data_IF_525264406774
#
_entry.id   IF_525264406774
#
_cell.length_a   1.000
_cell.length_b   1.000
_cell.length_c   1.000
_cell.angle_alpha   90.00
_cell.angle_beta   90.00
_cell.angle_gamma   90.00
#
_symmetry.space_group_name_H-M   'P 1'
#
loop_
_entity.id
_entity.type
_entity.pdbx_description
1 polymer ?
#
# COMPACT_ATOMS: atom_id res chain seq x y z
N UNK A 1 -7.59 -6.06 6.26
CA UNK A 1 -8.30 -6.86 6.18
C UNK A 1 -8.68 -7.79 7.27
N UNK A 2 -7.26 -8.35 7.30
CA UNK A 2 -7.67 -9.43 8.86
C UNK A 2 -8.12 -8.69 10.55
N UNK A 3 -7.74 -7.54 10.19
CA UNK A 3 -8.46 -6.37 11.23
C UNK A 3 -9.54 -6.06 10.92
N UNK A 4 -9.81 -6.16 10.16
CA UNK A 4 -11.48 -5.73 9.88
C UNK A 4 -12.40 -7.09 10.37
N UNK A 5 -11.99 -8.20 10.08
CA UNK A 5 -12.49 -9.93 10.48
C UNK A 5 -12.72 -9.37 12.07
N UNK A 6 -11.43 -9.40 12.71
CA UNK A 6 -11.20 -9.03 14.05
C UNK A 6 -12.47 -8.10 14.66
N UNK A 7 -12.46 -6.75 13.93
CA UNK A 7 -13.32 -5.55 14.67
C UNK A 7 -14.70 -6.10 14.02
N UNK A 8 -15.03 -6.50 13.13
CA UNK A 8 -16.17 -6.98 12.73
C UNK A 8 -17.08 -8.00 13.52
N UNK A 9 -16.12 -8.62 14.30
CA UNK A 9 -16.74 -9.76 15.28
C UNK A 9 -16.67 -9.42 16.33
N UNK A 10 -16.73 -8.08 16.66
CA UNK A 10 -16.41 -7.42 18.21
C UNK A 10 -14.88 -7.61 18.97
N UNK A 11 -13.74 -9.00 18.16
CA UNK A 11 -12.54 -9.03 18.97
C UNK A 11 -11.40 -7.97 18.80
N UNK A 12 -10.92 -8.09 19.86
CA UNK A 12 -9.49 -7.33 19.75
C UNK A 12 -8.09 -8.13 18.60
N UNK A 13 -8.33 -7.55 17.80
CA UNK A 13 -6.84 -8.07 16.34
C UNK A 13 -5.52 -8.51 17.60
N UNK A 14 -4.96 -9.58 17.01
CA UNK A 14 -3.98 -9.81 17.52
C UNK A 14 -2.95 -9.22 16.30
N UNK A 15 -2.00 -8.62 16.83
CA UNK A 15 -0.96 -8.36 15.56
C UNK A 15 0.19 -9.02 15.63
N UNK A 16 1.21 -8.98 14.69
CA UNK A 16 2.63 -9.09 14.49
C UNK A 16 3.65 -8.24 14.38
N UNK A 17 4.36 -8.61 14.37
CA UNK A 17 5.53 -7.63 13.87
C UNK A 17 5.65 -8.05 12.16
N UNK A 18 6.09 -7.26 11.68
CA UNK A 18 6.82 -7.68 9.97
C UNK A 18 7.78 -8.73 10.53
N UNK A 19 7.45 -9.59 9.76
CA UNK A 19 8.34 -10.73 10.41
C UNK A 19 8.96 -10.99 8.97
N UNK A 20 10.56 -11.31 8.25
CA UNK A 20 11.39 -11.74 7.43
C UNK A 20 11.39 -13.69 7.63
N UNK A 21 11.66 -14.29 8.78
CA UNK A 21 11.64 -15.47 9.17
C UNK A 21 11.42 -15.55 10.43
N UNK A 22 10.50 -16.84 11.17
CA UNK A 22 10.06 -17.45 12.22
C UNK A 22 10.89 -18.06 13.03
N UNK A 23 12.35 -18.13 12.70
CA UNK A 23 12.86 -19.39 13.65
C UNK A 23 13.71 -18.53 14.63
N UNK A 24 12.98 -17.33 14.90
CA UNK A 24 13.41 -16.38 16.13
C UNK A 24 15.07 -15.78 16.13
N UNK A 25 15.38 -16.32 14.15
CA UNK A 25 16.97 -14.88 14.26
C UNK A 25 16.64 -13.57 14.71
N UNK A 26 17.47 -12.98 15.32
CA UNK A 26 18.05 -11.30 14.98
C UNK A 26 17.82 -10.70 14.09
N UNK A 27 18.62 -11.36 13.08
CA UNK A 27 18.70 -11.02 11.77
C UNK A 27 18.60 -11.90 10.55
N UNK A 28 18.02 -11.56 9.66
CA UNK A 28 18.00 -12.35 8.28
C UNK A 28 19.13 -11.77 7.19
N UNK A 29 19.02 -12.66 5.86
CA UNK A 29 20.01 -12.26 5.04
C UNK A 29 19.21 -11.71 3.79
N UNK A 30 19.49 -10.43 3.03
CA UNK A 30 18.72 -10.14 2.01
C UNK A 30 19.87 -9.32 1.02
N UNK A 31 20.08 -10.08 -0.35
CA UNK A 31 21.09 -9.44 -1.11
C UNK A 31 22.15 -9.24 -0.82
N UNK A 32 22.91 -10.28 0.09
CA UNK A 32 24.22 -10.55 0.76
C UNK A 32 24.24 -9.38 2.04
N UNK A 33 23.28 -8.82 2.56
CA UNK A 33 23.59 -7.91 3.50
C UNK A 33 22.28 -8.62 4.82
N UNK A 34 22.89 -8.46 6.21
CA UNK A 34 22.10 -8.18 7.37
C UNK A 34 20.92 -7.53 7.30
N UNK A 35 20.15 -7.76 7.73
CA UNK A 35 18.14 -7.15 8.03
C UNK A 35 17.87 -7.87 9.17
N UNK A 36 17.34 -6.75 10.19
CA UNK A 36 16.37 -6.81 10.59
C UNK A 36 15.28 -8.43 10.15
N UNK A 37 15.33 -9.60 11.31
CA UNK A 37 14.31 -10.51 11.02
C UNK A 37 12.95 -10.39 11.22
N UNK A 38 12.70 -9.20 12.21
CA UNK A 38 11.40 -8.54 12.70
C UNK A 38 11.60 -7.33 12.55
N UNK A 39 10.60 -5.89 12.52
CA UNK A 39 10.53 -4.95 12.37
C UNK A 39 9.02 -4.72 13.28
N UNK A 40 9.14 -3.90 14.60
CA UNK A 40 7.56 -3.46 14.91
C UNK A 40 6.52 -3.33 14.28
N UNK A 41 5.37 -3.61 13.94
CA UNK A 41 4.39 -3.22 13.17
C UNK A 41 3.80 -1.80 13.71
N UNK A 42 4.01 -1.21 14.78
CA UNK A 42 3.81 0.77 15.14
C UNK A 42 5.52 1.24 14.75
N UNK A 43 6.50 0.53 14.32
CA UNK A 43 7.86 1.17 13.85
C UNK A 43 7.12 1.39 12.04
N UNK A 44 5.94 1.32 11.51
CA UNK A 44 5.64 0.75 10.31
C UNK A 44 4.35 2.06 9.96
N UNK A 45 3.33 1.68 10.93
CA UNK A 45 2.11 2.36 11.07
C UNK A 45 1.33 2.81 12.55
N UNK A 46 0.41 3.35 12.11
CA UNK A 46 -0.27 3.50 13.91
C UNK A 46 -1.61 3.39 13.90
N UNK A 47 -2.46 3.89 14.74
CA UNK A 47 -3.82 3.71 15.12
C UNK A 47 -4.39 2.59 15.72
N UNK A 48 -6.21 2.04 15.47
CA UNK A 48 -6.46 1.13 16.44
C UNK A 48 -5.52 -0.68 16.05
N UNK A 49 -5.02 -0.72 14.82
CA UNK A 49 -4.60 -1.61 14.48
C UNK A 49 -3.05 -2.61 14.90
N UNK A 50 -2.60 -1.48 15.94
CA UNK A 50 -1.52 -1.35 16.85
C UNK A 50 -1.83 -1.27 18.14
N UNK A 51 -3.21 -1.52 18.56
CA UNK A 51 -3.42 -1.02 20.08
C UNK A 51 -3.73 0.58 20.21
N UNK A 52 -3.87 1.40 19.14
CA UNK A 52 -4.22 2.81 19.43
C UNK A 52 -6.08 2.79 19.79
N UNK A 53 -6.31 4.14 19.97
CA UNK A 53 -7.75 4.17 20.31
C UNK A 53 -8.54 4.15 19.25
N UNK A 54 -9.78 3.84 19.55
CA UNK A 54 -10.64 3.92 18.34
C UNK A 54 -11.50 5.38 18.42
N UNK A 55 -12.75 5.83 17.61
CA UNK A 55 -13.38 6.49 18.09
C UNK A 55 -14.16 6.78 19.18
N UNK A 56 -13.95 7.89 19.79
CA UNK A 56 -14.88 8.13 21.13
C UNK A 56 -16.38 7.08 20.99
N UNK A 57 -16.91 6.20 22.39
CA UNK A 57 -17.74 5.59 22.28
C UNK A 57 -17.55 4.51 21.29
N UNK A 58 -16.82 3.70 20.55
CA UNK A 58 -16.17 2.26 20.13
C UNK A 58 -16.21 1.32 21.51
N UNK A 59 -16.68 0.88 21.96
CA UNK A 59 -16.55 -0.34 23.13
C UNK A 59 -15.83 -1.61 22.31
N UNK A 60 -15.04 -1.56 21.23
CA UNK A 60 -14.33 -2.59 20.26
C UNK A 60 -13.20 -2.76 21.55
N UNK A 61 -12.82 -3.94 22.05
CA UNK A 61 -11.33 -4.27 22.55
C UNK A 61 -10.09 -3.72 21.64
N UNK A 62 -9.48 -3.27 22.35
CA UNK A 62 -7.93 -2.66 21.56
C UNK A 62 -7.51 -3.99 21.08
N UNK A 63 -6.65 -3.75 19.71
CA UNK A 63 -5.50 -4.29 19.52
C UNK A 63 -4.72 -5.18 20.20
N UNK A 64 -4.30 -5.90 20.36
CA UNK A 64 -3.10 -6.51 20.81
C UNK A 64 -1.91 -7.10 20.21
N UNK A 65 -0.47 -6.88 21.12
CA UNK A 65 0.57 -7.78 20.43
C UNK A 65 0.65 -9.15 20.58
N UNK A 66 1.22 -10.06 19.75
CA UNK A 66 0.93 -11.41 19.97
C UNK A 66 1.33 -12.39 21.22
N UNK A 67 2.74 -11.30 21.62
CA UNK A 67 3.64 -11.77 22.90
C UNK A 67 2.18 -11.90 24.37
N UNK A 68 1.61 -10.39 23.95
CA UNK A 68 0.62 -10.60 25.32
C UNK A 68 -0.49 -11.44 25.38
N UNK A 69 -1.35 -11.53 24.39
CA UNK A 69 -1.62 -12.71 23.77
C UNK A 69 -1.26 -13.97 23.60
N UNK A 70 -0.31 -14.46 23.82
CA UNK A 70 -0.12 -15.92 24.07
C UNK A 70 0.31 -15.95 25.84
N UNK A 71 0.19 -14.73 26.13
CA UNK A 71 0.47 -14.79 27.56
C UNK A 71 -0.70 -14.85 28.47
N UNK A 72 -1.97 -13.95 27.93
CA UNK A 72 -2.97 -14.09 28.61
C UNK A 72 -4.15 -15.46 28.10
N UNK A 73 -3.61 -15.97 27.00
CA UNK A 73 -4.60 -16.97 26.43
C UNK A 73 -3.60 -18.17 25.81
N UNK A 74 -3.37 -18.92 27.15
CA UNK A 74 -2.24 -19.69 27.21
C UNK A 74 -2.70 -20.79 26.05
N UNK A 75 -4.07 -21.11 26.30
CA UNK A 75 -4.54 -22.41 25.47
C UNK A 75 -5.80 -21.73 24.86
N UNK A 76 -5.78 -21.13 23.50
CA UNK A 76 -6.93 -20.56 22.72
C UNK A 76 -7.41 -21.82 22.12
N UNK A 77 -9.02 -20.93 21.43
CA UNK A 77 -9.48 -21.81 20.47
C UNK A 77 -8.98 -21.94 18.90
N UNK A 78 -8.30 -23.02 18.77
CA UNK A 78 -7.56 -23.13 17.48
C UNK A 78 -8.72 -23.24 16.06
N UNK A 79 -8.85 -22.50 15.21
CA UNK A 79 -9.66 -22.58 14.10
C UNK A 79 -8.84 -22.49 12.85
N UNK A 80 -8.80 -24.09 12.21
CA UNK A 80 -8.62 -24.09 10.93
C UNK A 80 -9.61 -23.58 10.04
N UNK A 81 -8.78 -22.69 8.92
CA UNK A 81 -9.69 -21.93 8.05
C UNK A 81 -10.57 -22.65 7.21
N UNK A 82 -10.19 -23.84 6.76
CA UNK A 82 -11.06 -24.85 6.06
C UNK A 82 -12.27 -24.93 6.28
N UNK A 83 -12.58 -25.11 8.01
CA UNK A 83 -13.88 -25.16 8.50
C UNK A 83 -15.08 -23.93 7.73
N UNK A 84 -14.19 -22.80 7.41
CA UNK A 84 -15.03 -21.35 7.38
C UNK A 84 -14.89 -21.47 5.30
N UNK A 85 -13.98 -21.91 5.43
CA UNK A 85 -13.87 -22.34 3.69
C UNK A 85 -15.13 -23.02 3.21
N UNK A 86 -15.37 -24.44 4.13
CA UNK A 86 -16.10 -25.26 3.58
C UNK A 86 -17.58 -24.53 3.59
N UNK A 87 -18.20 -23.74 4.76
CA UNK A 87 -18.75 -23.12 5.13
C UNK A 87 -19.17 -22.18 3.99
N UNK A 88 -18.69 -21.03 3.30
CA UNK A 88 -19.05 -20.85 2.39
C UNK A 88 -19.00 -21.50 1.39
N UNK A 89 -18.21 -22.66 0.72
CA UNK A 89 -19.08 -23.24 -0.32
C UNK A 89 -18.65 -22.90 -1.74
N UNK A 90 -17.40 -21.55 -1.90
CA UNK A 90 -17.17 -21.25 -3.16
C UNK A 90 -15.83 -20.81 -2.70
N UNK A 91 -15.03 -21.54 -4.00
CA UNK A 91 -13.53 -21.00 -4.23
C UNK A 91 -12.87 -19.79 -4.34
N UNK A 92 -14.00 -18.86 -4.89
CA UNK A 92 -13.87 -17.80 -5.77
C UNK A 92 -14.95 -16.96 -5.32
N UNK A 93 -15.16 -17.05 -4.06
CA UNK A 93 -16.10 -16.26 -3.00
C UNK A 93 -14.98 -14.83 -2.95
N UNK A 94 -16.25 -13.71 -3.20
CA UNK A 94 -15.82 -12.25 -2.42
C UNK A 94 -15.02 -11.77 -1.47
N UNK A 95 -14.71 -10.98 -1.62
CA UNK A 95 -13.49 -10.62 -0.28
C UNK A 95 -15.11 -10.56 0.67
N UNK A 96 -15.56 -9.35 0.66
CA UNK A 96 -16.82 -9.35 1.31
C UNK A 96 -17.80 -10.85 1.78
N UNK A 97 -18.20 -11.90 1.14
CA UNK A 97 -18.43 -12.88 1.42
C UNK A 97 -17.67 -13.54 2.39
N UNK A 98 -16.29 -13.73 2.32
CA UNK A 98 -15.28 -14.18 2.72
C UNK A 98 -15.44 -13.28 4.88
N UNK A 99 -15.09 -11.94 4.50
CA UNK A 99 -15.61 -11.18 5.81
C UNK A 99 -16.57 -11.47 6.26
N UNK A 100 -18.28 -11.51 5.79
CA UNK A 100 -19.19 -11.89 6.47
C UNK A 100 -18.96 -13.07 7.03
N UNK A 101 -18.87 -14.28 6.42
CA UNK A 101 -19.02 -15.47 6.69
C UNK A 101 -18.11 -15.86 8.16
N UNK A 102 -16.44 -15.52 8.06
CA UNK A 102 -15.59 -15.40 9.15
C UNK A 102 -16.01 -14.32 10.42
N UNK A 103 -17.26 -13.60 10.04
CA UNK A 103 -17.53 -12.61 11.51
C UNK A 103 -18.76 -13.15 12.55
N UNK A 104 -19.32 -14.07 11.18
CA UNK A 104 -20.87 -14.96 11.53
C UNK A 104 -20.21 -16.14 12.38
N UNK A 105 -18.75 -16.36 11.76
CA UNK A 105 -18.84 -18.09 12.61
C UNK A 105 -17.87 -17.42 13.84
N UNK A 106 -16.93 -16.78 13.70
CA UNK A 106 -16.38 -15.93 14.98
C UNK A 106 -17.00 -15.36 16.32
N UNK A 107 -18.26 -15.12 16.15
CA UNK A 107 -19.53 -14.32 17.43
C UNK A 107 -20.17 -15.40 17.73
N UNK A 108 -19.94 -16.71 16.73
CA UNK A 108 -20.33 -17.94 17.90
C UNK A 108 -19.41 -18.98 18.33
N UNK A 109 -18.15 -18.30 18.65
CA UNK A 109 -17.62 -19.04 19.43
C UNK A 109 -17.23 -18.01 20.70
N UNK A 110 -17.47 -19.05 21.89
CA UNK A 110 -17.70 -18.36 23.64
C UNK A 110 -16.68 -18.04 23.60
N UNK A 111 -15.47 -18.92 23.48
CA UNK A 111 -13.81 -18.69 23.93
C UNK A 111 -13.81 -16.65 23.57
N UNK A 112 -13.00 -15.95 24.44
CA UNK A 112 -12.23 -14.80 24.28
C UNK A 112 -11.22 -15.35 23.72
N UNK A 113 -10.39 -16.15 23.33
CA UNK A 113 -9.03 -16.28 22.73
C UNK A 113 -9.15 -17.30 21.54
N UNK A 114 -8.84 -16.88 20.68
CA UNK A 114 -8.68 -17.39 18.99
C UNK A 114 -7.73 -17.21 18.42
N UNK A 115 -6.94 -18.69 18.23
CA UNK A 115 -5.87 -18.82 16.45
C UNK A 115 -6.13 -19.14 15.75
N UNK A 116 -6.03 -18.69 14.53
CA UNK A 116 -5.99 -19.66 13.25
C UNK A 116 -4.58 -20.54 13.36
N UNK A 117 -5.15 -21.63 12.81
CA UNK A 117 -4.11 -22.67 13.16
C UNK A 117 -2.56 -22.26 11.71
N UNK A 118 -1.72 -22.02 12.20
CA UNK A 118 -0.64 -22.12 11.81
C UNK A 118 -0.46 -22.28 10.28
N UNK A 119 -0.74 -23.39 10.14
CA UNK A 119 -0.86 -24.69 9.24
C UNK A 119 -2.15 -24.46 7.71
N UNK A 120 -2.91 -23.93 8.26
CA UNK A 120 -3.92 -23.57 7.50
C UNK A 120 -3.43 -22.16 6.47
N UNK A 121 -4.60 -22.57 5.27
CA UNK A 121 -5.01 -21.50 4.47
C UNK A 121 -4.82 -20.18 4.94
N UNK A 122 -4.64 -18.91 4.28
CA UNK A 122 -5.03 -17.82 4.67
C UNK A 122 -6.50 -17.27 4.33
N UNK A 123 -6.95 -16.43 5.27
CA UNK A 123 -8.60 -16.10 5.37
C UNK A 123 -8.97 -15.55 4.32
N UNK A 124 -8.12 -14.84 3.72
CA UNK A 124 -8.01 -14.01 2.02
C UNK A 124 -7.04 -14.58 1.23
N UNK A 125 -7.84 -15.97 0.31
CA UNK A 125 -6.67 -16.80 -0.40
C UNK A 125 -5.66 -15.15 -1.55
N UNK A 126 -4.59 -15.37 -1.60
CA UNK A 126 -3.53 -13.96 -2.57
C UNK A 126 -3.86 -14.46 -4.10
N UNK A 127 -4.86 -14.78 -4.67
CA UNK A 127 -5.58 -14.91 -6.09
C UNK A 127 -6.20 -13.50 -5.82
N UNK A 128 -7.18 -13.10 -4.82
CA UNK A 128 -8.11 -12.13 -4.88
C UNK A 128 -7.66 -10.90 -4.68
N UNK A 129 -6.44 -10.60 -4.81
CA UNK A 129 -5.87 -9.63 -5.17
C UNK A 129 -5.88 -9.03 -6.17
N UNK A 130 -5.68 -10.35 -7.11
CA UNK A 130 -5.57 -10.29 -8.77
C UNK A 130 -7.18 -10.10 -9.31
N UNK A 131 -8.11 -10.27 -8.37
CA UNK A 131 -9.31 -10.37 -9.06
C UNK A 131 -10.22 -8.98 -8.53
N UNK A 132 -10.41 -7.98 -9.28
CA UNK A 132 -11.02 -6.73 -8.96
C UNK A 132 -12.46 -7.01 -8.58
N UNK A 133 -13.11 -7.73 -9.11
CA UNK A 133 -14.47 -8.13 -8.86
C UNK A 133 -14.75 -8.72 -7.27
N UNK A 134 -13.81 -9.90 -7.43
CA UNK A 134 -13.75 -10.60 -5.75
C UNK A 134 -13.27 -9.76 -4.54
N UNK A 135 -12.21 -8.70 -5.07
CA UNK A 135 -11.56 -7.85 -3.98
C UNK A 135 -12.57 -6.83 -3.40
N UNK A 136 -13.00 -5.73 -4.88
CA UNK A 136 -13.78 -4.32 -4.46
C UNK A 136 -14.92 -4.81 -3.35
N UNK A 137 -15.49 -6.02 -3.77
CA UNK A 137 -16.69 -6.21 -3.21
C UNK A 137 -16.90 -5.81 -1.58
N UNK A 138 -15.58 -5.81 -0.96
CA UNK A 138 -15.21 -5.15 0.56
C UNK A 138 -15.64 -3.99 0.96
N UNK A 139 -14.65 -3.54 -0.67
CA UNK A 139 -15.00 -1.71 0.20
C UNK A 139 -15.56 -0.64 0.21
N UNK A 140 -17.01 -1.39 0.08
CA UNK A 140 -17.83 -0.77 0.71
C UNK A 140 -18.12 -0.74 2.60
N UNK A 141 -17.48 -1.80 3.01
CA UNK A 141 -17.36 -2.15 4.37
C UNK A 141 -15.94 -1.50 4.62
N UNK A 142 -15.10 -1.48 4.07
CA UNK A 142 -14.12 -1.26 4.41
C UNK A 142 -13.30 0.04 4.48
N UNK A 143 -13.74 1.06 3.82
CA UNK A 143 -13.50 2.53 3.19
C UNK A 143 -14.33 2.91 4.39
N UNK A 144 -15.40 2.93 5.17
CA UNK A 144 -15.89 3.51 5.98
C UNK A 144 -15.39 3.01 7.26
N UNK A 145 -14.85 1.67 7.44
CA UNK A 145 -14.43 1.57 9.02
C UNK A 145 -13.21 1.53 9.37
N UNK A 146 -13.50 2.18 11.17
CA UNK A 146 -12.27 2.81 11.76
C UNK A 146 -11.04 1.91 11.30
N UNK A 147 -10.85 0.61 11.42
CA UNK A 147 -9.64 -0.25 10.88
C UNK A 147 -8.59 0.70 9.33
N UNK A 148 -9.71 1.36 9.00
CA UNK A 148 -8.67 1.99 7.52
C UNK A 148 -9.00 3.72 7.80
N UNK A 149 -9.82 3.98 8.49
CA UNK A 149 -10.07 5.38 8.49
C UNK A 149 -9.12 6.30 9.53
N UNK A 150 -8.92 5.38 10.53
CA UNK A 150 -7.89 5.84 11.34
C UNK A 150 -6.22 4.86 11.38
N UNK A 151 -6.10 4.35 10.26
CA UNK A 151 -5.03 3.88 9.87
C UNK A 151 -4.37 5.53 9.60
N UNK A 152 -2.49 5.41 10.78
CA UNK A 152 -1.99 6.60 10.65
C UNK A 152 -0.80 5.81 10.02
N UNK A 153 0.46 6.33 9.97
CA UNK A 153 1.71 6.34 9.51
C UNK A 153 2.69 6.78 10.90
N UNK A 154 3.78 5.86 11.66
CA UNK A 154 4.32 5.53 12.61
C UNK A 154 5.17 6.99 13.07
N UNK A 155 5.41 7.74 14.27
CA UNK A 155 5.91 8.73 14.36
C UNK A 155 7.60 8.77 13.32
N UNK A 156 7.94 7.39 13.57
CA UNK A 156 9.80 7.31 12.65
C UNK A 156 9.26 7.74 10.81
N UNK A 157 8.23 7.10 10.71
CA UNK A 157 7.87 7.64 9.50
C UNK A 157 7.28 9.21 9.15
N UNK A 158 7.00 9.83 9.70
CA UNK A 158 6.65 11.12 10.00
C UNK A 158 7.55 12.04 10.24
N UNK A 159 8.65 11.18 11.22
CA UNK A 159 10.01 12.19 11.01
C UNK A 159 11.06 12.01 10.14
N UNK A 160 10.78 10.62 9.24
CA UNK A 160 11.36 10.75 7.89
C UNK A 160 11.00 11.17 6.85
N UNK A 161 9.20 11.86 6.48
CA UNK A 161 8.92 12.25 5.67
C UNK A 161 9.06 13.87 6.28
N UNK A 162 9.38 14.43 7.24
CA UNK A 162 9.33 15.99 7.71
C UNK A 162 10.82 16.35 7.53
N UNK A 163 12.22 15.64 7.83
CA UNK A 163 13.33 15.89 7.46
C UNK A 163 13.56 15.89 5.48
N UNK A 164 12.82 15.48 4.96
CA UNK A 164 12.86 15.26 3.77
C UNK A 164 11.84 15.73 2.73
N UNK A 165 11.34 16.91 3.72
CA UNK A 165 10.15 17.80 2.77
C UNK A 165 10.64 18.53 1.86
N UNK A 166 11.82 19.06 2.16
CA UNK A 166 12.32 20.11 1.18
C UNK A 166 12.89 19.48 -0.68
N UNK A 167 12.78 18.19 -0.63
CA UNK A 167 12.94 17.37 -2.06
C UNK A 167 11.44 17.14 -2.66
N UNK A 168 10.54 17.08 -2.11
CA UNK A 168 9.36 17.43 -3.17
C UNK A 168 7.90 18.23 -2.52
N UNK A 169 8.30 18.89 -1.48
CA UNK A 169 7.13 20.26 -1.18
C UNK A 169 8.36 21.29 -0.29
N UNK A 170 9.04 22.27 -1.27
CA UNK A 170 9.96 23.21 -1.03
C UNK A 170 9.21 24.27 -0.31
N UNK A 171 9.81 24.76 0.90
CA UNK A 171 8.84 25.85 1.17
C UNK A 171 8.88 26.96 0.37
N UNK A 172 7.86 27.97 -0.23
CA UNK A 172 8.11 29.01 -0.61
C UNK A 172 8.21 30.03 0.11
N UNK A 173 9.00 31.07 -0.11
CA UNK A 173 9.34 32.53 0.63
C UNK A 173 7.95 32.95 1.68
N UNK A 174 7.26 33.29 0.66
CA UNK A 174 5.97 33.34 1.12
C UNK A 174 4.99 32.25 1.67
N UNK A 175 5.29 31.04 2.38
CA UNK A 175 4.37 30.13 2.63
C UNK A 175 4.66 30.63 4.22
N UNK A 176 3.39 31.10 4.95
CA UNK A 176 3.59 31.53 5.97
C UNK A 176 4.46 30.32 7.32
N UNK A 177 5.24 30.79 7.94
CA UNK A 177 6.01 30.18 9.01
C UNK A 177 5.12 29.36 9.86
N UNK A 178 5.01 28.38 10.24
CA UNK A 178 3.77 27.55 10.74
C UNK A 178 4.48 28.19 12.33
N UNK A 179 3.38 29.19 12.68
CA UNK A 179 3.30 29.80 14.08
C UNK A 179 2.37 28.78 15.02
N UNK A 180 3.22 28.31 16.11
CA UNK A 180 2.10 27.03 16.46
C UNK A 180 1.05 27.80 17.58
N UNK A 181 0.56 28.46 16.95
CA UNK A 181 -1.15 28.52 17.92
C UNK A 181 -1.67 27.29 18.11
N UNK A 182 -1.75 27.00 19.27
CA UNK A 182 -2.86 26.41 19.97
C UNK A 182 -4.01 25.79 19.78
N UNK A 183 -4.84 26.75 18.92
CA UNK A 183 -6.15 26.62 18.00
C UNK A 183 -6.29 26.24 16.54
N UNK A 184 -5.43 25.98 15.71
CA UNK A 184 -4.96 25.31 14.41
C UNK A 184 -6.50 24.69 14.30
N UNK A 185 -7.44 24.59 13.45
CA UNK A 185 -7.96 23.18 13.19
C UNK A 185 -6.90 22.26 12.98
N UNK A 186 -7.39 20.81 13.85
CA UNK A 186 -6.71 19.69 13.32
C UNK A 186 -6.41 19.40 11.81
N UNK A 187 -5.09 20.15 11.22
CA UNK A 187 -4.58 20.03 9.97
C UNK A 187 -4.18 18.67 9.74
N UNK A 188 -5.15 18.33 8.68
CA UNK A 188 -5.12 17.06 8.30
C UNK A 188 -3.77 16.36 7.59
N UNK A 189 -2.92 15.43 8.70
CA UNK A 189 -1.49 15.43 8.15
C UNK A 189 -1.49 14.38 7.00
N UNK A 190 -2.50 13.82 6.72
CA UNK A 190 -2.32 13.26 5.23
C UNK A 190 -2.96 14.28 4.07
N UNK A 191 -3.15 15.56 4.16
CA UNK A 191 -3.65 16.72 3.03
C UNK A 191 -2.47 16.32 2.06
N UNK A 192 -3.29 16.67 0.97
CA UNK A 192 -2.49 16.71 -0.36
C UNK A 192 -1.64 17.77 -0.46
N UNK A 193 -0.34 17.78 -1.14
CA UNK A 193 0.73 18.60 -1.43
C UNK A 193 0.33 19.27 -2.80
N UNK A 194 0.43 20.26 -2.56
CA UNK A 194 -0.24 20.92 -4.23
C UNK A 194 0.89 21.11 -5.09
N UNK A 195 1.09 21.03 -6.28
CA UNK A 195 2.06 20.42 -7.24
C UNK A 195 2.98 19.57 -7.07
N UNK A 196 2.53 18.47 -6.41
CA UNK A 196 3.12 17.07 -6.51
C UNK A 196 2.67 16.10 -7.27
N UNK A 197 3.50 15.69 -7.96
CA UNK A 197 3.71 14.64 -8.86
C UNK A 197 4.60 13.40 -8.33
N UNK A 198 4.21 11.98 -8.05
CA UNK A 198 4.83 11.14 -7.43
C UNK A 198 4.37 10.07 -8.67
N UNK A 199 5.75 9.44 -8.64
CA UNK A 199 6.09 8.45 -9.63
C UNK A 199 6.59 6.84 -9.02
N UNK A 200 5.44 6.22 -9.04
CA UNK A 200 6.19 4.90 -8.59
C UNK A 200 6.29 3.72 -9.76
N UNK A 201 7.56 3.59 -9.60
CA UNK A 201 8.41 3.25 -10.79
C UNK A 201 9.17 1.93 -10.31
N UNK A 202 8.78 0.60 -10.51
CA UNK A 202 9.58 -0.89 -10.38
C UNK A 202 10.74 -0.55 -11.01
N UNK A 203 12.05 -1.06 -10.92
CA UNK A 203 12.85 -1.69 -11.55
C UNK A 203 13.88 -2.69 -10.47
N UNK A 204 14.93 -2.91 -10.96
CA UNK A 204 15.63 -4.34 -10.73
C UNK A 204 15.25 -5.38 -10.81
N UNK A 205 15.08 -6.66 -10.09
CA UNK A 205 13.90 -7.80 -10.15
C UNK A 205 12.76 -7.66 -10.76
N UNK A 206 12.24 -6.92 -11.12
CA UNK A 206 10.50 -6.21 -11.63
C UNK A 206 10.56 -6.73 -13.37
N UNK A 207 11.33 -6.83 -13.83
CA UNK A 207 11.61 -7.15 -15.54
C UNK A 207 11.40 -8.86 -15.52
N UNK A 208 11.89 -9.72 -14.82
CA UNK A 208 11.63 -11.21 -14.76
C UNK A 208 9.75 -11.02 -14.27
N UNK A 209 9.18 -10.16 -13.08
CA UNK A 209 8.17 -10.27 -12.51
C UNK A 209 7.01 -10.09 -13.72
N UNK A 210 7.43 -8.70 -14.56
CA UNK A 210 6.58 -8.57 -15.41
C UNK A 210 6.53 -9.55 -16.55
N UNK A 211 7.42 -10.24 -16.90
CA UNK A 211 7.44 -11.17 -18.33
C UNK A 211 6.57 -11.87 -17.48
N UNK A 212 6.58 -12.79 -16.12
CA UNK A 212 6.14 -14.04 -15.54
C UNK A 212 4.31 -13.18 -15.22
N UNK A 213 3.97 -11.71 -15.18
CA UNK A 213 2.29 -11.30 -14.96
C UNK A 213 2.11 -11.53 -16.49
N UNK A 214 2.78 -11.21 -17.93
CA UNK A 214 2.14 -11.63 -18.84
C UNK A 214 1.91 -12.95 -19.23
N UNK A 215 2.95 -14.02 -18.67
CA UNK A 215 3.07 -15.12 -19.22
C UNK A 215 1.52 -16.00 -18.65
N UNK A 216 0.82 -15.15 -17.15
CA UNK A 216 -0.13 -15.71 -16.38
C UNK A 216 -1.71 -15.19 -16.44
N UNK A 217 -1.39 -14.07 -17.29
CA UNK A 217 -2.51 -12.98 -17.53
C UNK A 217 -2.80 -12.35 -16.94
N UNK A 218 -2.09 -11.63 -16.11
CA UNK A 218 -2.53 -10.85 -14.58
C UNK A 218 -3.15 -9.87 -15.11
N UNK A 219 -4.09 -9.62 -13.88
CA UNK A 219 -4.35 -8.55 -14.04
C UNK A 219 -4.23 -6.97 -13.17
N UNK A 220 -4.50 -5.87 -13.41
CA UNK A 220 -3.94 -4.89 -12.10
C UNK A 220 -4.43 -5.75 -10.87
N UNK A 221 -3.59 -4.90 -9.72
CA UNK A 221 -3.61 -5.47 -8.36
C UNK A 221 -5.51 -4.89 -7.76
N UNK A 222 -5.86 -5.52 -7.00
CA UNK A 222 -7.70 -4.49 -6.82
C UNK A 222 -7.92 -3.55 -6.58
N UNK A 223 -6.92 -2.87 -6.07
CA UNK A 223 -7.82 -1.75 -5.25
C UNK A 223 -6.79 -0.90 -6.48
N UNK A 224 -5.92 -1.33 -7.11
CA UNK A 224 -5.78 -0.05 -8.49
C UNK A 224 -6.32 -0.53 -9.74
N UNK A 225 -7.91 -0.92 -9.69
CA UNK A 225 -8.87 -1.42 -10.57
C UNK A 225 -9.94 -0.84 -9.96
N UNK A 226 -10.55 -0.03 -9.23
CA UNK A 226 -11.37 0.77 -9.17
C UNK A 226 -11.90 1.73 -10.52
N UNK A 227 -13.33 1.13 -10.53
CA UNK A 227 -13.91 1.67 -11.81
C UNK A 227 -13.94 3.09 -12.09
N UNK A 228 -13.61 3.63 -11.26
CA UNK A 228 -13.25 5.19 -10.75
C UNK A 228 -12.67 5.80 -11.92
N UNK A 229 -11.08 4.79 -11.30
CA UNK A 229 -9.88 5.29 -12.00
C UNK A 229 -10.07 5.53 -13.41
N UNK A 230 -8.82 6.38 -14.36
CA UNK A 230 -9.23 6.55 -15.33
C UNK A 230 -8.35 5.63 -16.47
N UNK A 231 -7.37 5.02 -16.09
CA UNK A 231 -6.24 3.91 -16.50
C UNK A 231 -6.77 3.04 -15.60
N UNK A 232 -7.86 2.17 -16.35
CA UNK A 232 -8.04 0.94 -16.76
C UNK A 232 -7.08 -0.06 -17.24
N UNK A 233 -7.22 -1.27 -16.70
CA UNK A 233 -6.69 -2.46 -17.36
C UNK A 233 -7.79 -3.60 -18.02
N UNK A 234 -7.51 -4.20 -19.29
CA UNK A 234 -8.01 -5.52 -19.76
C UNK A 234 -7.07 -6.06 -20.28
N UNK A 235 -6.99 -7.44 -19.35
CA UNK A 235 -5.96 -8.77 -19.89
C UNK A 235 -6.30 -8.95 -21.25
N UNK A 236 -4.92 -8.88 -22.46
CA UNK A 236 -4.93 -9.70 -23.54
C UNK A 236 -5.56 -10.80 -23.58
N UNK A 237 -6.26 -11.16 -24.53
CA UNK A 237 -6.36 -13.11 -25.10
C UNK A 237 -5.51 -13.51 -24.93
N UNK A 238 -5.41 -14.81 -24.40
CA UNK A 238 -4.41 -15.63 -24.64
C UNK A 238 -3.42 -15.92 -24.09
N UNK A 239 -3.36 -15.32 -22.63
CA UNK A 239 -2.02 -15.04 -22.07
C UNK A 239 -2.60 -16.28 -20.71
N UNK A 240 -2.79 -17.37 -20.62
CA UNK A 240 -3.41 -18.35 -19.55
C UNK A 240 -2.42 -19.56 -19.10
N UNK A 241 -1.74 -19.62 -19.34
CA UNK A 241 -1.22 -21.50 -19.42
C UNK A 241 0.68 -21.54 -19.10
N UNK A 242 1.41 -19.92 -18.74
CA UNK A 242 2.60 -19.80 -18.50
C UNK A 242 3.62 -19.43 -20.17
N UNK A 243 2.17 -19.42 -20.79
CA UNK A 243 3.36 -18.87 -22.35
C UNK A 243 2.39 -17.23 -22.36
N UNK A 244 3.35 -16.68 -23.29
CA UNK A 244 2.70 -15.50 -23.86
C UNK A 244 3.38 -15.01 -25.03
N UNK A 245 2.53 -14.56 -26.04
CA UNK A 245 3.51 -13.77 -26.86
C UNK A 245 4.43 -13.34 -27.21
N UNK A 246 4.93 -12.64 -27.93
CA UNK A 246 5.68 -11.11 -28.18
C UNK A 246 4.94 -10.33 -28.08
N UNK A 247 3.86 -10.29 -28.98
CA UNK A 247 3.07 -8.92 -28.86
C UNK A 247 2.41 -8.81 -27.26
N UNK A 248 1.50 -9.91 -26.78
CA UNK A 248 1.39 -9.78 -25.31
C UNK A 248 2.51 -8.93 -24.52
N UNK A 249 3.44 -10.25 -23.92
CA UNK A 249 4.62 -9.26 -23.34
C UNK A 249 5.37 -8.12 -23.29
N UNK A 250 4.89 -7.09 -25.02
CA UNK A 250 5.15 -5.91 -24.94
C UNK A 250 4.01 -5.27 -24.92
N UNK A 251 2.93 -5.22 -24.69
CA UNK A 251 1.94 -5.09 -23.89
C UNK A 251 1.58 -4.77 -22.76
N UNK A 252 2.29 -5.94 -21.85
CA UNK A 252 2.50 -6.15 -20.68
C UNK A 252 3.27 -5.19 -19.96
N UNK A 253 4.86 -5.13 -20.51
CA UNK A 253 6.15 -4.40 -20.35
C UNK A 253 5.48 -2.87 -20.37
N UNK A 254 5.05 -2.48 -21.70
CA UNK A 254 4.42 -0.98 -21.48
C UNK A 254 4.29 -0.30 -20.38
N UNK A 255 3.08 -0.68 -19.45
CA UNK A 255 2.48 -0.89 -18.38
C UNK A 255 3.37 -0.94 -17.10
N UNK A 256 4.30 -1.95 -16.99
CA UNK A 256 4.50 -3.19 -15.78
C UNK A 256 6.34 -2.23 -15.80
N UNK A 257 6.43 -1.94 -16.96
CA UNK A 257 7.78 -1.98 -16.99
C UNK A 257 8.28 -0.93 -18.04
N UNK A 258 7.64 0.01 -18.01
CA UNK A 258 7.70 1.38 -19.19
C UNK A 258 9.00 2.59 -19.18
N UNK A 259 9.38 1.69 -20.80
CA UNK A 259 11.13 2.54 -20.69
C UNK A 259 10.86 4.48 -19.99
N UNK A 260 11.98 5.05 -20.24
CA UNK A 260 12.22 6.24 -20.09
C UNK A 260 11.74 7.34 -20.90
N UNK A 261 11.32 7.11 -22.49
CA UNK A 261 11.14 8.21 -22.93
C UNK A 261 9.00 7.55 -22.95
N UNK A 262 8.55 5.98 -22.06
CA UNK A 262 7.16 6.53 -22.07
C UNK A 262 6.77 6.62 -21.14
N UNK A 263 7.65 7.19 -20.12
CA UNK A 263 7.61 7.80 -18.69
C UNK A 263 7.42 9.10 -18.95
N UNK A 264 7.85 9.42 -19.62
CA UNK A 264 8.44 10.85 -19.52
C UNK A 264 7.09 11.28 -20.63
N UNK A 265 6.24 10.77 -21.88
CA UNK A 265 5.55 10.75 -22.26
C UNK A 265 4.06 10.08 -21.53
N UNK A 266 4.01 10.08 -20.83
CA UNK A 266 3.13 9.51 -19.48
C UNK A 266 2.84 11.09 -18.22
N UNK A 267 4.07 11.47 -18.23
CA UNK A 267 3.95 12.56 -17.01
C UNK A 267 3.61 13.49 -18.31
N UNK A 268 4.13 13.97 -19.45
CA UNK A 268 3.41 15.12 -20.08
C UNK A 268 1.58 15.50 -20.03
N UNK A 269 1.26 13.73 -20.79
CA UNK A 269 -0.16 13.08 -20.51
C UNK A 269 -0.89 13.42 -19.10
N UNK A 270 -0.38 13.31 -18.02
CA UNK A 270 -0.63 13.45 -16.93
C UNK A 270 -0.81 14.80 -16.54
N UNK A 271 0.37 15.56 -17.18
CA UNK A 271 0.73 17.13 -16.84
C UNK A 271 -0.59 17.98 -17.63
N UNK A 272 -1.16 17.52 -18.50
CA UNK A 272 -1.90 18.47 -19.65
C UNK A 272 -3.24 17.46 -18.87
N UNK A 273 -3.63 17.21 -18.39
CA UNK A 273 -4.66 16.75 -17.76
C UNK A 273 -5.35 18.03 -15.92
N UNK A 274 -7.09 17.61 -16.23
CA UNK A 274 -7.27 18.40 -14.95
C UNK A 274 -6.50 18.54 -13.49
N UNK A 275 -6.37 17.42 -13.39
CA UNK A 275 -5.63 16.73 -12.56
C UNK A 275 -4.35 17.49 -12.63
N UNK A 276 -3.49 17.04 -13.30
CA UNK A 276 -2.48 17.85 -13.49
C UNK A 276 -2.02 19.15 -13.32
N UNK A 277 -2.48 20.02 -13.59
CA UNK A 277 -2.70 21.49 -13.24
C UNK A 277 -1.89 22.07 -12.34
N UNK A 278 -0.86 22.88 -12.56
CA UNK A 278 -0.09 23.42 -11.33
C UNK A 278 0.93 22.74 -10.78
N UNK A 279 1.34 21.08 -11.42
CA UNK A 279 2.54 20.02 -11.13
C UNK A 279 3.28 21.29 -11.71
N UNK A 280 4.21 20.60 -10.29
CA UNK A 280 5.87 21.62 -10.48
C UNK A 280 6.87 20.57 -9.78
N UNK A 281 6.76 19.91 -8.52
CA UNK A 281 7.80 18.82 -8.29
C UNK A 281 7.58 17.35 -8.53
N UNK A 282 8.04 16.91 -8.99
CA UNK A 282 8.38 15.33 -8.96
C UNK A 282 9.08 14.76 -7.93
N UNK A 283 8.23 13.47 -7.52
CA UNK A 283 8.96 12.95 -6.82
C UNK A 283 9.19 10.90 -7.07
N UNK A 284 10.05 10.62 -7.16
CA UNK A 284 10.33 9.27 -7.81
C UNK A 284 10.08 8.22 -6.89
N UNK A 285 9.35 7.36 -6.73
CA UNK A 285 9.65 5.89 -5.90
C UNK A 285 10.19 5.13 -6.48
N UNK A 286 11.55 4.37 -6.23
CA UNK A 286 11.92 3.43 -7.13
C UNK A 286 12.89 3.01 -6.66
N UNK A 287 13.14 1.87 -6.46
CA UNK A 287 14.12 0.82 -7.06
C UNK A 287 15.25 0.79 -7.50
N UNK A 288 15.07 1.24 -8.53
CA UNK A 288 16.18 1.37 -9.33
C UNK A 288 17.37 1.91 -9.35
N UNK A 289 18.74 1.61 -9.74
CA UNK A 289 20.09 2.23 -9.80
C UNK A 289 20.31 3.04 -10.00
N UNK A 290 21.54 3.70 -9.67
CA UNK A 290 21.47 4.77 -9.46
C UNK A 290 21.55 6.10 -10.79
N UNK A 291 22.25 5.02 -11.94
CA UNK A 291 22.84 5.44 -13.17
C UNK A 291 21.61 5.74 -14.04
N UNK A 292 20.11 4.26 -13.78
CA UNK A 292 19.02 4.63 -14.24
C UNK A 292 17.96 6.24 -13.78
N UNK A 293 17.91 6.16 -12.58
CA UNK A 293 17.60 7.01 -11.99
C UNK A 293 18.22 8.56 -12.27
N UNK A 294 19.40 8.41 -12.55
CA UNK A 294 20.04 10.16 -13.09
C UNK A 294 19.36 10.35 -14.70
N UNK A 295 19.71 9.45 -15.52
CA UNK A 295 18.63 9.44 -17.11
C UNK A 295 17.69 9.90 -17.12
N UNK A 296 16.56 8.85 -15.72
CA UNK A 296 15.16 9.53 -15.55
C UNK A 296 14.94 10.89 -15.64
N UNK A 297 15.76 11.52 -14.36
CA UNK A 297 15.87 12.71 -13.47
C UNK A 297 16.14 13.37 -14.78
N UNK A 298 17.49 13.46 -15.40
CA UNK A 298 17.59 14.54 -17.07
C UNK A 298 16.93 14.38 -18.22
N UNK A 299 15.83 13.08 -18.64
CA UNK A 299 15.17 13.06 -19.08
C UNK A 299 13.57 14.28 -19.00
N UNK A 300 13.65 13.92 -17.65
CA UNK A 300 12.00 15.11 -17.40
C UNK A 300 12.73 16.34 -17.13
N UNK A 301 13.82 16.40 -16.90
CA UNK A 301 14.46 18.14 -16.44
C UNK A 301 13.87 18.41 -18.28
N UNK A 302 14.93 17.50 -18.92
CA UNK A 302 14.58 17.76 -20.65
C UNK A 302 13.58 18.98 -21.56
N UNK A 303 11.97 18.31 -20.41
CA UNK A 303 11.23 18.85 -20.67
C UNK A 303 10.09 20.16 -19.99
N UNK A 304 11.57 20.59 -19.51
CA UNK A 304 10.89 21.94 -18.79
C UNK A 304 10.15 21.96 -17.94
N UNK A 305 9.68 23.24 -17.04
CA UNK A 305 8.49 23.49 -16.49
C UNK A 305 8.45 22.63 -14.55
N UNK A 306 9.62 22.28 -14.13
CA UNK A 306 9.95 21.60 -13.33
C UNK A 306 10.85 22.47 -12.30
N UNK A 307 10.35 22.38 -10.61
CA UNK A 307 10.89 23.40 -9.90
C UNK A 307 11.85 22.06 -9.22
N UNK A 308 11.50 20.96 -8.55
CA UNK A 308 12.51 19.98 -8.17
C UNK A 308 11.93 18.63 -8.70
N UNK A 309 12.91 17.83 -8.68
CA UNK A 309 12.59 16.36 -9.36
C UNK A 309 13.82 15.72 -8.71
N UNK A 310 13.46 14.75 -7.94
CA UNK A 310 13.80 14.10 -6.88
C UNK A 310 13.43 12.76 -6.81
N UNK A 311 14.09 11.72 -5.98
CA UNK A 311 13.86 10.08 -5.99
C UNK A 311 14.04 9.27 -4.21
N UNK A 312 13.34 9.05 -4.31
CA UNK A 312 13.78 7.86 -2.86
C UNK A 312 15.31 7.50 -2.91
N UNK A 313 16.12 7.53 -4.05
CA UNK A 313 17.49 7.69 -3.08
C UNK A 313 18.47 9.23 -2.69
N UNK A 314 17.26 9.52 -2.79
CA UNK A 314 18.06 11.26 -1.93
C UNK A 314 17.50 11.21 -0.95
N UNK A 315 16.35 10.67 -0.31
CA UNK A 315 16.14 10.42 1.32
C UNK A 315 17.34 10.01 2.57
N UNK A 316 17.04 10.88 3.15
CA UNK A 316 18.70 10.94 3.99
C UNK A 316 17.72 10.82 5.38
N UNK A 317 18.14 9.34 5.57
CA UNK A 317 17.38 8.44 6.27
C UNK A 317 18.58 7.40 7.08
N UNK A 318 18.25 7.38 9.03
CA UNK A 318 18.58 7.29 9.76
C UNK A 318 18.37 5.57 9.27
N UNK A 319 19.48 5.13 10.47
CA UNK A 319 19.61 3.55 10.23
C UNK A 319 18.28 2.79 10.42
N UNK A 320 17.47 3.26 11.20
CA UNK A 320 16.02 2.58 11.62
C UNK A 320 15.21 2.77 10.58
N UNK A 321 15.05 4.05 10.10
CA UNK A 321 14.04 4.62 8.91
C UNK A 321 14.61 3.41 7.83
N UNK A 322 15.70 3.74 7.19
CA UNK A 322 16.00 2.59 6.31
C UNK A 322 15.43 1.48 5.92
N UNK A 323 14.99 0.49 7.21
CA UNK A 323 14.01 -0.48 6.95
C UNK A 323 13.06 -0.71 6.68
N UNK A 324 12.20 0.81 6.84
CA UNK A 324 11.09 1.37 7.05
C UNK A 324 11.00 2.43 5.22
N UNK A 325 11.48 2.43 4.56
CA UNK A 325 12.11 3.54 3.40
C UNK A 325 10.75 3.82 2.69
N UNK A 326 10.22 2.00 2.64
CA UNK A 326 8.74 2.08 1.40
C UNK A 326 8.18 2.75 2.25
N UNK A 327 7.51 2.97 3.51
CA UNK A 327 6.92 3.51 4.40
C UNK A 327 6.47 5.23 3.94
N UNK A 328 7.62 5.56 3.74
CA UNK A 328 8.16 6.90 3.55
C UNK A 328 7.38 7.41 2.39
N UNK A 329 7.85 6.66 1.03
CA UNK A 329 7.63 6.75 0.00
C UNK A 329 5.95 6.16 -0.36
N UNK A 330 5.58 5.65 0.25
CA UNK A 330 3.98 5.35 0.52
C UNK A 330 3.06 6.52 1.34
N UNK A 331 3.57 7.56 2.41
CA UNK A 331 3.14 8.61 2.41
C UNK A 331 3.10 9.89 1.70
N UNK A 332 4.29 9.51 0.92
CA UNK A 332 4.84 10.33 0.01
C UNK A 332 3.89 10.51 -1.30
N UNK A 333 3.33 9.48 -1.51
CA UNK A 333 2.64 9.01 -2.40
C UNK A 333 1.19 9.26 -2.04
N UNK A 334 0.68 8.94 -0.92
CA UNK A 334 -0.88 9.21 -0.88
C UNK A 334 -0.83 10.57 -0.81
N UNK A 335 0.00 10.74 0.21
CA UNK A 335 -0.13 13.04 0.08
C UNK A 335 -0.22 13.90 -1.47
N UNK A 336 0.88 13.09 -2.34
CA UNK A 336 0.60 13.80 -4.11
C UNK A 336 -0.65 14.50 -4.77
N UNK A 337 -0.47 15.31 -5.09
CA UNK A 337 -1.56 16.08 -5.95
C UNK A 337 -1.79 14.96 -7.15
N UNK A 338 -1.05 14.42 -7.56
CA UNK A 338 -1.37 13.37 -8.75
C UNK A 338 -0.27 11.78 -8.19
N UNK A 339 -0.39 11.01 -8.27
CA UNK A 339 0.15 10.04 -8.40
C UNK A 339 -0.10 8.74 -10.07
N UNK A 340 1.04 8.84 -10.28
CA UNK A 340 1.35 7.68 -11.17
C UNK A 340 1.97 6.50 -10.65
N UNK A 341 1.31 5.42 -10.69
CA UNK A 341 1.27 4.32 -9.86
C UNK A 341 1.49 3.38 -10.77
N UNK A 342 2.23 1.93 -10.26
CA UNK A 342 2.08 0.77 -11.51
C UNK A 342 0.88 -0.28 -10.47
N UNK A 343 -0.12 -0.28 -12.08
CA UNK A 343 -1.36 -1.02 -11.45
C UNK A 343 -0.90 -2.34 -11.07
N UNK A 344 0.05 -3.47 -11.05
CA UNK A 344 0.38 -4.47 -11.09
C UNK A 344 0.85 -4.56 -9.50
N UNK A 345 1.81 -3.38 -9.05
CA UNK A 345 2.46 -3.27 -7.76
C UNK A 345 1.21 -3.30 -6.50
N UNK A 346 1.14 -3.90 -5.48
CA UNK A 346 1.04 -3.81 -4.51
C UNK A 346 1.31 -3.01 -3.54
N UNK A 347 2.36 -2.19 -3.59
CA UNK A 347 2.48 -1.08 -2.82
C UNK A 347 2.17 0.19 -3.68
N UNK A 348 1.98 0.10 -5.04
CA UNK A 348 0.61 1.07 -5.64
C UNK A 348 -0.75 1.25 -4.83
N UNK A 349 -1.14 -0.50 -4.74
CA UNK A 349 -2.37 -1.03 -4.46
C UNK A 349 -2.43 -0.09 -3.20
N UNK A 350 -1.94 -0.10 -2.14
CA UNK A 350 -2.03 0.01 -0.97
C UNK A 350 -2.22 1.79 -0.95
N UNK A 351 -1.30 2.63 -1.68
CA UNK A 351 -1.36 3.80 -1.66
C UNK A 351 -2.32 4.25 -2.17
N UNK A 352 -3.25 3.56 -3.43
CA UNK A 352 -4.80 3.51 -4.07
C UNK A 352 -5.66 3.35 -2.89
N UNK A 353 -5.58 2.37 -2.20
CA UNK A 353 -6.54 2.52 -1.28
C UNK A 353 -6.96 3.44 -0.30
N UNK A 354 -5.11 4.09 0.06
CA UNK A 354 -5.10 5.21 0.74
C UNK A 354 -5.61 6.30 0.54
N UNK A 355 -5.68 6.82 -0.95
CA UNK A 355 -6.36 7.97 -1.64
C UNK A 355 -7.81 7.69 -1.77
N UNK A 356 -8.01 6.14 -2.30
CA UNK A 356 -9.59 6.06 -2.51
C UNK A 356 -10.48 6.19 -0.58
N UNK A 357 -9.54 6.13 0.00
CA UNK A 357 -10.59 6.28 1.03
C UNK A 357 -10.84 7.84 1.78
N UNK A 358 -10.48 8.77 0.84
CA UNK A 358 -10.18 9.99 1.09
C UNK A 358 -10.90 10.58 0.22
N UNK A 359 -11.39 11.87 0.37
CA UNK A 359 -12.47 12.32 -0.57
C UNK A 359 -11.17 13.59 -1.83
N UNK A 360 -10.09 12.27 -2.71
CA UNK A 360 -9.49 13.10 -3.62
C UNK A 360 -10.04 12.45 -4.76
N UNK A 361 -9.91 13.56 -5.75
CA UNK A 361 -10.62 13.01 -6.95
C UNK A 361 -9.78 11.87 -7.55
N UNK A 362 -10.78 10.76 -8.38
CA UNK A 362 -9.76 9.49 -8.70
C UNK A 362 -9.08 9.92 -9.80
N UNK A 363 -9.38 10.73 -10.54
CA UNK A 363 -8.61 11.50 -11.85
C UNK A 363 -7.15 12.04 -11.32
N UNK A 364 -6.63 11.96 -9.84
CA UNK A 364 -5.56 12.26 -9.15
C UNK A 364 -4.73 11.02 -9.09
N UNK A 365 -4.83 9.73 -9.26
CA UNK A 365 -4.77 8.87 -9.39
C UNK A 365 -4.59 8.02 -10.46
N UNK A 366 -3.46 7.50 -11.32
CA UNK A 366 -3.24 7.37 -12.83
C UNK A 366 -2.54 5.72 -12.80
N UNK A 367 -1.79 5.32 -13.77
CA UNK A 367 -1.33 4.35 -13.83
C UNK A 367 -0.42 4.37 -15.27
N UNK A 368 0.60 3.95 -15.24
CA UNK A 368 2.19 3.66 -16.45
C UNK A 368 1.25 3.04 -17.54
#
# INVERSE_FOLDING_TARGET
>A
MNAQVAYSSGRAFVYDNYTWNRDNTEYSEFSGKPIPSQIPLSALISGPLIGGPFVLGDETPLSVHKEYFDEICPHPTIVDTRIVAQLIGDDQASAKRILDAWTGYLRGIDDPCVEIARDSDRIFDYYIYGQKARLLSIWPVLSESPTLRLLGWSPLIHAAFDVNRHLFAPIQPLDPLPIPTSLEPLRDPYASIPGLLVLHIRRGDFEDHCTHLAQWGAAFNGFNSFPELPDQWTTPPGTWKGETTEENLQFYLRRCFPSIPQIVEKVEEVRSSRAGQGLKNIYVMTNAKARWASQLKTALRKKGGWETIATSRELDLTREQKYVAQAVDMLIGQRAQVLIGNGFSSLTSDIVMLRMARPLSPDSTRFW
#
